data_IF_696738817239
#
_entry.id   IF_696738817239
#
_cell.length_a   1.000
_cell.length_b   1.000
_cell.length_c   1.000
_cell.angle_alpha   90.00
_cell.angle_beta   90.00
_cell.angle_gamma   90.00
#
_symmetry.space_group_name_H-M   'P 1'
#
loop_
_entity.id
_entity.type
_entity.pdbx_description
1 polymer ?
#
# COMPACT_ATOMS: atom_id res chain seq x y z
N UNK A 1 -15.59 -16.29 8.53
CA UNK A 1 -15.65 -15.61 7.03
C UNK A 1 -14.42 -14.37 7.07
N UNK A 2 -13.21 -14.37 6.50
CA UNK A 2 -12.08 -12.88 6.16
C UNK A 2 -12.64 -12.10 5.73
N UNK A 3 -13.73 -11.20 6.27
CA UNK A 3 -14.54 -10.18 5.63
C UNK A 3 -13.27 -9.05 5.52
N UNK A 4 -12.67 -8.50 5.28
CA UNK A 4 -10.86 -7.47 5.33
C UNK A 4 -10.48 -8.33 4.10
N UNK A 5 -10.36 -9.32 3.76
CA UNK A 5 -9.81 -10.36 2.52
C UNK A 5 -10.68 -10.10 1.34
N UNK A 6 -11.83 -10.13 1.73
CA UNK A 6 -13.09 -10.25 0.66
C UNK A 6 -13.07 -8.81 0.03
N UNK A 7 -12.82 -7.60 0.83
CA UNK A 7 -12.43 -6.40 0.63
C UNK A 7 -11.64 -5.92 0.10
N UNK A 8 -10.55 -6.43 0.25
CA UNK A 8 -8.90 -6.17 -0.09
C UNK A 8 -8.96 -6.06 -2.22
N UNK A 9 -9.08 -7.28 -2.62
CA UNK A 9 -8.79 -7.66 -3.81
C UNK A 9 -9.86 -6.61 -4.72
N UNK A 10 -11.08 -6.37 -4.64
CA UNK A 10 -11.61 -5.88 -5.09
C UNK A 10 -10.85 -4.26 -5.29
N UNK A 11 -10.73 -3.71 -4.08
CA UNK A 11 -9.71 -2.27 -3.64
C UNK A 11 -8.88 -2.36 -4.75
N UNK A 12 -7.53 -3.19 -4.39
CA UNK A 12 -6.29 -3.37 -4.95
C UNK A 12 -6.68 -3.42 -6.71
N UNK A 13 -7.84 -3.83 -7.32
CA UNK A 13 -8.12 -4.61 -8.42
C UNK A 13 -8.69 -2.58 -9.03
N UNK A 14 -9.05 -2.36 -8.40
CA UNK A 14 -9.60 -0.59 -8.74
C UNK A 14 -8.59 0.22 -9.04
N UNK A 15 -7.46 0.14 -7.49
CA UNK A 15 -6.49 0.88 -7.78
C UNK A 15 -4.98 0.72 -8.71
N UNK A 16 -4.99 -0.19 -9.21
CA UNK A 16 -4.52 -0.88 -10.34
C UNK A 16 -5.23 -0.13 -11.85
N UNK A 17 -6.61 0.06 -12.11
CA UNK A 17 -7.17 0.24 -13.04
C UNK A 17 -7.00 1.82 -13.10
N UNK A 18 -7.41 2.62 -12.09
CA UNK A 18 -7.11 3.95 -11.84
C UNK A 18 -6.06 3.93 -11.87
N UNK A 19 -5.01 3.55 -11.15
CA UNK A 19 -3.56 4.38 -11.70
C UNK A 19 -3.15 3.96 -13.53
N UNK A 20 -3.28 3.16 -13.94
CA UNK A 20 -2.91 3.29 -15.29
C UNK A 20 -3.97 4.23 -16.13
N UNK A 21 -5.15 4.47 -15.90
CA UNK A 21 -5.82 5.77 -16.28
C UNK A 21 -5.08 6.95 -16.26
N UNK A 22 -4.86 7.14 -14.91
CA UNK A 22 -4.35 8.44 -14.58
C UNK A 22 -3.19 8.44 -15.36
N UNK A 23 -2.12 7.06 -14.98
CA UNK A 23 -0.52 7.37 -15.71
C UNK A 23 -1.26 7.81 -17.11
N UNK A 24 -1.69 7.45 -17.88
CA UNK A 24 -1.75 7.54 -19.49
C UNK A 24 -2.12 9.02 -19.67
N UNK A 25 -3.08 9.32 -18.89
CA UNK A 25 -3.77 10.78 -19.12
C UNK A 25 -2.50 12.19 -18.54
N UNK A 26 -2.05 11.59 -17.81
CA UNK A 26 -0.97 12.65 -17.44
C UNK A 26 0.19 12.55 -18.24
N UNK A 27 0.59 11.05 -18.80
CA UNK A 27 1.93 11.17 -19.40
C UNK A 27 1.12 11.37 -20.99
N UNK A 28 0.02 11.36 -21.74
CA UNK A 28 -0.50 12.65 -22.44
C UNK A 28 -0.52 13.99 -22.60
N UNK A 29 -1.08 14.30 -21.31
CA UNK A 29 -1.26 16.15 -20.76
C UNK A 29 0.70 16.24 -21.05
N UNK A 30 1.53 15.49 -20.28
CA UNK A 30 2.84 16.25 -20.53
C UNK A 30 3.09 16.36 -21.52
N UNK A 31 3.33 14.71 -22.48
CA UNK A 31 3.52 14.73 -23.70
C UNK A 31 2.96 16.13 -24.86
N UNK A 32 1.65 16.24 -24.79
CA UNK A 32 1.48 17.56 -25.48
C UNK A 32 1.96 19.12 -24.99
N UNK A 33 2.07 19.00 -23.71
CA UNK A 33 2.52 20.79 -23.18
C UNK A 33 4.07 20.02 -23.22
N UNK A 34 4.97 19.05 -23.13
CA UNK A 34 6.24 19.02 -22.66
C UNK A 34 6.79 19.45 -24.26
N UNK A 35 6.41 19.32 -25.29
CA UNK A 35 6.67 20.11 -26.51
C UNK A 35 7.37 21.14 -26.46
N UNK A 36 8.67 21.25 -26.72
CA UNK A 36 9.12 22.81 -26.45
C UNK A 36 9.08 23.26 -27.83
N UNK A 37 8.18 24.01 -27.90
CA UNK A 37 7.22 24.87 -28.82
C UNK A 37 7.94 26.00 -28.89
N UNK A 38 8.98 26.30 -29.86
CA UNK A 38 9.89 27.89 -29.31
C UNK A 38 8.67 28.83 -30.32
N UNK A 39 8.02 29.28 -29.50
CA UNK A 39 6.85 30.51 -29.99
C UNK A 39 7.44 32.03 -30.53
N UNK A 40 7.80 32.18 -31.74
CA UNK A 40 8.36 33.52 -32.23
C UNK A 40 7.44 34.13 -32.97
N UNK A 41 7.78 35.21 -32.23
CA UNK A 41 6.39 36.44 -32.30
C UNK A 41 6.94 37.80 -33.09
N UNK A 42 7.50 38.40 -34.26
CA UNK A 42 8.28 39.21 -34.30
C UNK A 42 9.46 39.33 -34.35
N UNK A 43 10.02 38.11 -34.30
CA UNK A 43 11.77 37.97 -34.47
C UNK A 43 12.21 37.45 -32.86
N UNK A 44 11.62 37.67 -31.95
CA UNK A 44 11.49 37.38 -30.74
C UNK A 44 11.51 36.05 -30.42
N UNK A 45 12.29 35.26 -29.88
CA UNK A 45 12.32 33.53 -30.33
C UNK A 45 12.33 33.74 -28.36
N UNK A 46 11.05 33.33 -28.06
CA UNK A 46 11.31 32.72 -26.63
C UNK A 46 10.97 31.32 -26.15
N UNK A 47 11.51 30.98 -25.57
CA UNK A 47 11.22 29.87 -24.73
C UNK A 47 9.95 29.99 -24.11
N UNK A 48 8.82 30.14 -24.47
CA UNK A 48 7.23 29.81 -24.15
C UNK A 48 7.15 28.72 -23.44
N UNK A 49 8.66 28.45 -22.24
CA UNK A 49 8.71 26.85 -21.27
C UNK A 49 7.35 26.68 -20.98
N UNK A 50 6.20 26.23 -21.39
CA UNK A 50 5.23 25.67 -20.65
C UNK A 50 5.49 25.08 -19.67
N UNK A 51 5.60 25.41 -18.41
CA UNK A 51 5.84 24.39 -17.29
C UNK A 51 4.83 23.45 -17.27
N UNK A 52 5.79 21.95 -17.53
CA UNK A 52 4.68 21.03 -17.81
C UNK A 52 3.78 21.05 -16.06
N UNK A 53 2.51 21.11 -16.21
CA UNK A 53 1.55 21.01 -15.01
C UNK A 53 2.32 20.74 -13.99
N UNK A 54 2.19 20.89 -12.77
CA UNK A 54 2.73 20.09 -11.50
C UNK A 54 1.90 19.05 -10.95
N UNK A 55 0.75 19.08 -11.34
CA UNK A 55 -0.20 18.20 -10.67
C UNK A 55 0.35 16.70 -12.16
N UNK A 56 0.14 16.73 -12.95
CA UNK A 56 1.06 15.70 -14.36
C UNK A 56 1.49 15.26 -13.66
N UNK A 57 2.93 15.93 -13.46
CA UNK A 57 4.51 14.88 -12.26
C UNK A 57 3.80 14.45 -11.58
N UNK A 58 2.90 14.85 -10.90
CA UNK A 58 2.89 14.27 -9.44
C UNK A 58 1.94 13.23 -9.81
N UNK A 59 0.87 13.61 -10.34
CA UNK A 59 -0.04 12.09 -10.80
C UNK A 59 0.67 10.79 -11.86
N UNK A 60 1.47 11.72 -12.18
CA UNK A 60 2.33 10.13 -12.91
C UNK A 60 3.48 9.69 -11.88
N UNK A 61 3.85 10.22 -10.42
CA UNK A 61 4.58 9.69 -9.91
C UNK A 61 3.68 8.71 -9.01
N UNK A 62 2.51 9.61 -8.66
CA UNK A 62 1.31 8.73 -7.42
C UNK A 62 0.86 7.34 -7.94
N UNK A 63 1.03 7.37 -9.78
CA UNK A 63 0.52 5.89 -10.27
C UNK A 63 1.67 5.12 -10.54
N UNK A 64 2.40 5.45 -10.94
CA UNK A 64 3.88 4.71 -11.03
C UNK A 64 3.99 4.01 -9.40
N UNK A 65 4.25 4.99 -8.08
CA UNK A 65 4.11 4.12 -6.67
C UNK A 65 3.07 3.53 -6.63
N UNK A 66 1.67 3.72 -6.79
CA UNK A 66 0.82 2.72 -6.44
C UNK A 66 0.67 1.63 -7.89
N UNK A 67 0.74 1.44 -8.67
CA UNK A 67 1.65 0.36 -9.59
C UNK A 67 3.24 -0.73 -8.98
N UNK A 68 4.15 0.48 -8.87
CA UNK A 68 5.36 -0.59 -8.35
C UNK A 68 4.72 -1.10 -6.60
N UNK A 69 4.32 -0.82 -6.10
CA UNK A 69 3.84 -1.09 -5.00
C UNK A 69 2.41 -1.94 -4.39
N UNK A 70 1.30 -1.92 -5.19
CA UNK A 70 0.48 -2.53 -5.09
C UNK A 70 0.41 -3.66 -5.61
N UNK A 71 0.67 -4.03 -6.93
CA UNK A 71 1.25 -5.13 -7.64
C UNK A 71 2.15 -5.74 -7.08
N UNK A 72 3.43 -5.85 -6.64
CA UNK A 72 4.34 -6.46 -6.36
C UNK A 72 3.66 -7.16 -4.77
N UNK A 73 2.81 -6.49 -3.80
CA UNK A 73 2.07 -6.78 -2.50
C UNK A 73 0.97 -7.88 -3.06
N UNK A 74 0.09 -7.81 -4.25
CA UNK A 74 -0.99 -8.21 -4.30
C UNK A 74 -0.14 -9.99 -4.95
N UNK A 75 1.06 -9.53 -5.59
CA UNK A 75 1.20 -10.68 -5.92
C UNK A 75 2.21 -11.78 -5.04
N UNK A 76 2.55 -11.01 -3.61
CA UNK A 76 3.33 -11.73 -2.82
C UNK A 76 2.29 -12.56 -1.88
N UNK A 77 1.58 -11.26 -1.59
CA UNK A 77 0.37 -12.15 -0.75
C UNK A 77 -0.34 -13.35 -1.56
N UNK A 78 -0.87 -13.53 -2.19
CA UNK A 78 -1.29 -14.35 -3.59
C UNK A 78 -0.47 -15.59 -3.29
N UNK A 79 1.18 -15.70 -3.55
CA UNK A 79 1.94 -16.60 -3.82
C UNK A 79 2.46 -17.17 -2.03
N UNK A 80 2.97 -16.45 -1.48
CA UNK A 80 2.96 -16.55 -0.03
C UNK A 80 2.83 -15.81 1.27
N UNK A 81 2.37 -17.08 2.20
CA UNK A 81 1.67 -16.90 3.36
C UNK A 81 2.96 -16.29 4.12
N UNK A 82 2.55 -15.16 5.57
CA UNK A 82 3.12 -15.00 6.16
C UNK A 82 4.29 -13.92 5.89
N UNK A 83 4.40 -13.22 4.47
CA UNK A 83 5.11 -12.17 4.24
C UNK A 83 5.24 -10.78 5.14
N UNK A 84 5.94 -10.36 5.31
CA UNK A 84 6.20 -9.44 6.37
C UNK A 84 5.45 -8.00 5.64
N UNK A 85 5.23 -8.02 4.27
CA UNK A 85 4.75 -6.69 3.62
C UNK A 85 2.89 -6.72 3.62
N UNK A 86 2.61 -8.11 4.80
CA UNK A 86 1.05 -8.55 4.89
C UNK A 86 0.85 -7.87 5.59
N UNK A 87 1.68 -7.30 6.87
CA UNK A 87 1.27 -7.01 8.15
C UNK A 87 0.45 -5.59 8.39
N UNK A 88 -0.36 -5.94 9.11
CA UNK A 88 -1.73 -5.10 9.88
C UNK A 88 -0.75 -3.60 9.96
N UNK A 89 0.32 -3.66 10.51
CA UNK A 89 1.43 -2.32 10.80
C UNK A 89 1.88 -1.72 8.96
N UNK A 90 2.71 -2.66 9.34
CA UNK A 90 2.81 -2.13 7.56
C UNK A 90 1.84 -1.74 6.89
N UNK A 91 1.08 -2.21 6.54
CA UNK A 91 -0.01 -2.29 5.50
C UNK A 91 -1.10 -1.13 5.51
N UNK A 92 -1.55 -0.62 6.76
CA UNK A 92 -1.89 0.73 7.72
C UNK A 92 -0.92 1.93 6.88
N UNK A 93 0.25 1.67 7.34
CA UNK A 93 1.46 3.00 7.04
C UNK A 93 1.55 3.19 5.48
N UNK A 94 1.89 1.92 5.06
CA UNK A 94 2.04 2.39 3.58
C UNK A 94 0.39 2.79 2.92
N UNK A 95 -0.55 2.40 3.01
CA UNK A 95 -1.73 2.72 2.51
C UNK A 95 -2.51 3.80 3.12
N UNK A 96 -1.91 4.65 4.22
CA UNK A 96 -1.90 5.55 4.78
C UNK A 96 -1.12 6.72 3.88
N UNK A 97 -0.07 6.64 3.63
CA UNK A 97 1.33 7.28 2.90
C UNK A 97 0.48 7.92 1.05
N UNK A 98 0.28 5.95 0.60
CA UNK A 98 -0.67 6.23 -0.75
C UNK A 98 -1.67 7.70 -0.67
N UNK A 99 -2.43 6.94 0.12
CA UNK A 99 -3.60 7.67 0.46
C UNK A 99 -3.88 9.39 0.69
N UNK A 100 -2.43 9.99 1.50
CA UNK A 100 -2.39 11.36 0.97
C UNK A 100 -1.56 11.57 -0.46
N UNK A 101 -0.79 10.81 -0.67
CA UNK A 101 -0.39 11.20 -2.32
C UNK A 101 -1.77 10.99 -3.43
N UNK A 102 -2.64 10.36 -3.25
CA UNK A 102 -4.18 10.69 -4.03
C UNK A 102 -4.73 11.69 -4.03
N UNK A 103 -4.77 12.34 -2.24
CA UNK A 103 -5.11 13.89 -1.87
C UNK A 103 -4.34 14.68 -2.74
N UNK A 104 -3.08 14.75 -2.13
CA UNK A 104 -2.83 15.81 -2.70
C UNK A 104 -2.62 15.71 -4.31
N UNK A 105 -2.69 14.53 -5.10
CA UNK A 105 -2.44 14.74 -6.75
C UNK A 105 -4.29 15.36 -6.84
N UNK A 106 -5.19 15.03 -6.28
CA UNK A 106 -6.21 15.58 -6.87
C UNK A 106 -6.89 16.63 -6.37
N UNK A 107 -6.16 17.41 -4.96
CA UNK A 107 -6.13 19.05 -4.91
C UNK A 107 -5.36 19.41 -5.75
N UNK A 108 -3.97 19.16 -6.36
CA UNK A 108 -3.29 19.91 -7.52
C UNK A 108 -4.01 19.74 -8.72
N UNK A 109 -4.61 18.90 -9.06
CA UNK A 109 -5.45 18.67 -10.33
C UNK A 109 -6.62 19.91 -10.18
N UNK A 110 -7.03 20.23 -9.04
CA UNK A 110 -8.74 20.52 -8.47
C UNK A 110 -8.45 22.06 -8.43
N UNK A 111 -6.77 22.74 -8.09
CA UNK A 111 -6.84 23.91 -8.05
C UNK A 111 -6.61 24.51 -9.23
N UNK A 112 -6.73 23.48 -10.28
CA UNK A 112 -6.13 24.17 -11.68
C UNK A 112 -7.62 24.64 -12.33
N UNK A 113 -7.75 25.79 -12.30
CA UNK A 113 -9.50 26.82 -12.59
C UNK A 113 -9.30 26.93 -14.18
N UNK A 114 -7.88 26.92 -14.46
CA UNK A 114 -8.16 26.46 -16.28
C UNK A 114 -9.40 26.35 -16.94
N UNK A 115 -9.50 24.97 -16.77
CA UNK A 115 -10.63 24.44 -17.57
C UNK A 115 -11.85 24.61 -17.21
N UNK A 116 -12.26 25.86 -16.37
CA UNK A 116 -13.46 26.30 -15.85
C UNK A 116 -14.55 26.97 -16.89
N UNK A 117 -13.41 27.85 -17.89
CA UNK A 117 -14.00 28.52 -18.90
C UNK A 117 -14.39 27.89 -19.94
N UNK A 118 -15.81 28.45 -20.62
CA UNK A 118 -16.45 27.89 -21.48
C UNK A 118 -15.27 28.29 -23.01
N UNK A 119 -14.59 28.90 -23.21
CA UNK A 119 -13.69 29.18 -24.22
C UNK A 119 -12.47 27.90 -24.35
N UNK A 120 -12.48 27.25 -23.19
CA UNK A 120 -11.49 26.24 -23.26
C UNK A 120 -11.86 24.61 -23.76
N UNK A 121 -13.31 24.65 -23.83
CA UNK A 121 -14.20 23.47 -24.07
C UNK A 121 -14.03 22.92 -25.72
N UNK A 122 -12.89 23.56 -26.00
CA UNK A 122 -12.51 23.20 -27.81
C UNK A 122 -11.30 22.15 -27.67
N UNK A 123 -10.33 22.12 -26.38
CA UNK A 123 -8.68 21.89 -26.42
C UNK A 123 -9.47 20.75 -25.80
N UNK A 124 -8.84 19.02 -25.92
CA UNK A 124 -9.03 17.92 -25.26
C UNK A 124 -8.59 17.95 -24.25
N UNK A 125 -7.53 18.46 -23.77
CA UNK A 125 -7.42 18.79 -22.66
C UNK A 125 -7.72 18.55 -21.70
N UNK A 126 -9.37 19.33 -21.39
CA UNK A 126 -9.66 19.81 -20.42
C UNK A 126 -10.46 19.17 -19.98
N UNK A 127 -11.11 17.76 -20.59
CA UNK A 127 -11.80 16.73 -20.41
C UNK A 127 -10.77 16.14 -19.69
N UNK A 128 -9.68 15.52 -20.12
CA UNK A 128 -8.45 14.64 -19.36
C UNK A 128 -8.54 15.10 -18.24
N UNK A 129 -7.86 16.49 -18.06
CA UNK A 129 -8.44 17.24 -16.24
C UNK A 129 -8.97 16.95 -15.40
N UNK A 130 -9.96 16.71 -15.96
CA UNK A 130 -11.47 16.28 -15.31
C UNK A 130 -11.41 14.52 -15.36
N UNK A 131 -11.00 14.28 -15.91
CA UNK A 131 -11.07 12.40 -15.84
C UNK A 131 -9.90 12.18 -14.63
N UNK A 132 -8.72 13.03 -14.76
CA UNK A 132 -7.96 12.94 -13.88
C UNK A 132 -8.27 13.15 -12.84
N UNK A 133 -8.70 14.24 -12.28
CA UNK A 133 -9.35 14.95 -11.06
C UNK A 133 -10.64 13.82 -10.28
N UNK A 134 -11.50 13.24 -11.61
CA UNK A 134 -12.33 12.10 -11.07
C UNK A 134 -11.64 10.87 -10.30
N UNK A 135 -10.73 10.04 -10.91
CA UNK A 135 -10.09 8.96 -10.97
C UNK A 135 -9.14 9.13 -9.59
N UNK A 136 -8.35 10.45 -9.58
CA UNK A 136 -7.89 10.36 -8.52
C UNK A 136 -8.08 10.44 -7.33
N UNK A 137 -9.49 11.09 -7.10
CA UNK A 137 -10.42 11.18 -6.28
C UNK A 137 -11.20 9.77 -5.66
N UNK A 138 -11.74 9.37 -6.63
CA UNK A 138 -12.00 7.97 -6.32
C UNK A 138 -11.06 6.81 -5.61
N UNK A 139 -9.79 6.94 -6.39
CA UNK A 139 -8.72 5.91 -5.81
C UNK A 139 -8.36 6.37 -4.55
N UNK A 140 -8.44 7.92 -4.13
CA UNK A 140 -8.11 8.69 -2.34
C UNK A 140 -9.09 7.45 -1.82
N UNK A 141 -10.52 7.85 -2.00
CA UNK A 141 -11.72 7.66 -1.41
C UNK A 141 -11.85 6.13 -1.10
N UNK A 142 -11.54 5.45 -2.38
CA UNK A 142 -11.16 3.95 -2.15
C UNK A 142 -10.23 3.61 -1.23
N UNK A 143 -9.28 4.09 -1.21
CA UNK A 143 -7.98 3.80 0.05
C UNK A 143 -8.24 4.38 1.25
N UNK A 144 -8.86 5.36 1.44
CA UNK A 144 -9.52 6.12 2.96
C UNK A 144 -10.51 5.51 3.31
N UNK A 145 -11.37 4.65 2.74
CA UNK A 145 -12.28 3.58 3.07
C UNK A 145 -11.42 2.09 3.83
N UNK A 146 -10.91 2.01 2.79
CA UNK A 146 -10.22 0.66 2.90
C UNK A 146 -9.16 0.69 4.19
N UNK A 147 -8.61 1.65 4.38
CA UNK A 147 -7.78 2.28 5.81
C UNK A 147 -8.74 2.15 6.85
N UNK A 148 -9.79 2.87 6.73
CA UNK A 148 -10.47 2.88 8.02
C UNK A 148 -11.49 1.79 8.31
N UNK A 149 -11.34 0.93 7.45
CA UNK A 149 -12.01 -0.39 7.80
C UNK A 149 -11.18 -1.24 8.56
N UNK A 150 -9.66 -1.06 7.77
CA UNK A 150 -8.50 -1.75 8.32
C UNK A 150 -8.27 -1.21 9.74
N UNK A 151 -7.95 -0.24 9.83
CA UNK A 151 -7.76 0.20 11.30
C UNK A 151 -9.28 0.03 12.45
N UNK A 152 -10.37 0.19 12.11
CA UNK A 152 -11.60 -0.11 12.70
C UNK A 152 -11.39 -1.17 14.03
N UNK A 153 -11.22 -2.26 12.18
CA UNK A 153 -11.10 -3.63 12.50
C UNK A 153 -9.75 -4.45 13.42
N UNK A 154 -8.52 -3.78 13.55
CA UNK A 154 -7.39 -3.83 14.13
C UNK A 154 -7.34 -3.51 15.72
N UNK A 155 -8.44 -2.07 16.01
CA UNK A 155 -8.54 -1.58 16.92
C UNK A 155 -9.69 -2.62 17.95
N UNK A 156 -10.81 -3.62 17.10
CA UNK A 156 -11.91 -3.83 17.89
C UNK A 156 -10.61 -5.47 18.19
N UNK A 157 -10.53 -5.97 17.01
CA UNK A 157 -9.55 -7.30 17.98
C UNK A 157 -8.15 -6.72 19.39
N UNK A 158 -7.75 -5.53 19.03
CA UNK A 158 -7.17 -5.29 19.74
C UNK A 158 -7.51 -4.91 21.47
N UNK A 159 -8.91 -4.36 21.28
CA UNK A 159 -9.86 -4.64 22.36
C UNK A 159 -10.26 -5.57 22.96
N UNK A 160 -10.30 -6.49 22.55
CA UNK A 160 -10.60 -7.74 22.71
C UNK A 160 -9.33 -8.66 23.30
N UNK A 161 -8.34 -8.10 23.27
CA UNK A 161 -7.27 -8.81 24.17
C UNK A 161 -5.92 -9.75 22.95
N UNK A 162 -6.69 -9.51 21.65
CA UNK A 162 -5.31 -10.08 20.82
C UNK A 162 -4.34 -8.74 20.69
N UNK A 163 -3.73 -9.24 20.93
CA UNK A 163 -1.57 -7.82 20.87
C UNK A 163 -1.28 -7.92 20.05
N UNK A 164 -1.25 -9.59 18.74
CA UNK A 164 -0.47 -9.77 18.04
C UNK A 164 -1.13 -9.18 16.81
N UNK A 165 -2.17 -8.70 16.90
CA UNK A 165 -2.73 -8.42 15.65
C UNK A 165 -1.99 -7.03 14.59
N UNK A 166 -1.38 -6.71 15.02
CA UNK A 166 -0.50 -5.10 14.42
C UNK A 166 0.62 -5.75 13.55
N UNK A 167 1.19 -7.66 14.01
CA UNK A 167 1.83 -8.26 13.21
C UNK A 167 1.38 -9.40 12.53
N UNK A 168 0.38 -9.77 12.40
CA UNK A 168 -0.44 -10.50 12.32
C UNK A 168 -0.59 -10.43 10.60
N UNK A 169 -0.72 -11.22 9.50
CA UNK A 169 -0.98 -11.24 8.10
C UNK A 169 -2.46 -10.74 8.47
N UNK A 170 -2.66 -9.43 7.45
CA UNK A 170 -4.30 -9.35 7.23
C UNK A 170 -4.91 -10.15 6.66
N UNK A 171 -4.55 -11.18 5.81
CA UNK A 171 -5.51 -12.14 5.61
C UNK A 171 -5.75 -13.34 6.10
N UNK A 172 -4.49 -13.72 7.29
CA UNK A 172 -4.80 -14.97 8.18
C UNK A 172 -5.51 -14.28 9.87
N UNK A 173 -5.38 -12.79 10.02
CA UNK A 173 -5.94 -11.89 11.23
C UNK A 173 -7.52 -12.61 11.32
N UNK A 174 -8.07 -13.16 12.37
CA UNK A 174 -9.36 -13.10 12.95
C UNK A 174 -9.69 -11.66 13.56
N UNK A 175 -10.41 -11.08 12.78
CA UNK A 175 -11.62 -9.56 12.49
C UNK A 175 -12.75 -10.32 13.46
N UNK A 176 -13.41 -11.75 13.38
CA UNK A 176 -14.61 -12.11 14.15
C UNK A 176 -13.99 -11.62 15.50
N UNK A 177 -13.43 -11.77 15.94
CA UNK A 177 -13.34 -11.96 17.65
C UNK A 177 -14.03 -12.94 18.49
N UNK A 178 -13.88 -13.93 17.83
CA UNK A 178 -14.57 -15.19 18.68
C UNK A 178 -13.07 -15.40 19.13
N UNK A 179 -13.26 -15.03 20.17
CA UNK A 179 -11.85 -15.18 21.47
C UNK A 179 -12.63 -16.77 22.00
N UNK A 180 -12.10 -17.59 20.92
CA UNK A 180 -12.19 -19.07 21.69
C UNK A 180 -10.41 -18.81 22.15
N UNK A 181 -10.62 -19.06 23.25
CA UNK A 181 -9.18 -19.13 24.54
C UNK A 181 -8.46 -19.94 24.35
N UNK A 182 -8.25 -20.44 23.06
CA UNK A 182 -7.48 -21.28 22.35
C UNK A 182 -6.45 -20.24 21.78
N UNK A 183 -5.22 -19.91 22.41
CA UNK A 183 -4.39 -19.30 20.94
C UNK A 183 -3.83 -20.06 20.03
N UNK A 184 -4.60 -19.77 19.12
CA UNK A 184 -4.48 -20.46 17.94
C UNK A 184 -2.72 -19.89 17.41
N UNK A 185 -1.44 -20.51 18.07
CA UNK A 185 -0.41 -20.74 17.43
C UNK A 185 -0.64 -21.66 16.23
N UNK A 186 -0.67 -21.23 15.50
CA UNK A 186 -0.73 -21.81 13.61
C UNK A 186 0.78 -20.75 13.16
N UNK A 187 1.37 -20.19 13.75
CA UNK A 187 1.93 -19.74 13.29
C UNK A 187 3.41 -20.86 12.59
N UNK A 188 3.04 -21.41 11.85
CA UNK A 188 4.22 -22.76 10.99
C UNK A 188 4.88 -21.92 10.31
N UNK A 189 6.10 -21.33 11.60
CA UNK A 189 7.30 -21.34 11.19
C UNK A 189 7.86 -22.26 11.11
N UNK A 190 8.68 -22.26 9.67
CA UNK A 190 9.27 -23.58 8.67
C UNK A 190 9.52 -24.34 9.79
N UNK A 191 9.60 -25.36 10.94
CA UNK A 191 10.67 -26.19 11.78
C UNK A 191 11.75 -25.68 11.68
N UNK A 192 11.80 -25.20 13.23
CA UNK A 192 13.35 -25.16 13.23
C UNK A 192 14.12 -26.49 13.31
N UNK A 193 14.62 -26.84 12.53
CA UNK A 193 15.99 -27.74 12.43
C UNK A 193 16.08 -27.60 13.60
N UNK A 194 15.73 -29.16 14.87
CA UNK A 194 16.49 -28.96 15.96
C UNK A 194 17.68 -28.69 15.76
N UNK A 195 18.12 -27.73 16.37
CA UNK A 195 19.95 -27.63 16.38
C UNK A 195 19.78 -28.71 17.42
N UNK A 196 21.10 -29.14 16.78
CA UNK A 196 21.63 -30.75 18.01
C UNK A 196 21.84 -30.08 18.64
N UNK A 197 21.28 -30.15 19.93
CA UNK A 197 21.92 -30.17 21.20
C UNK A 197 22.88 -30.78 21.71
N UNK A 198 24.11 -30.06 21.52
CA UNK A 198 25.26 -30.47 21.65
C UNK A 198 25.57 -31.06 23.19
N UNK A 199 25.09 -32.50 23.06
CA UNK A 199 24.81 -33.23 24.09
C UNK A 199 26.53 -33.06 25.33
N UNK A 200 26.44 -32.53 25.99
CA UNK A 200 27.03 -32.02 27.00
C UNK A 200 27.42 -33.60 28.00
N UNK A 201 28.77 -34.22 27.81
CA UNK A 201 28.91 -35.50 28.76
C UNK A 201 28.46 -35.86 29.87
N UNK A 202 27.98 -36.46 30.40
CA UNK A 202 26.82 -36.54 32.09
C UNK A 202 28.47 -36.80 32.36
N UNK A 203 28.74 -36.24 33.50
CA UNK A 203 29.74 -36.61 34.43
C UNK A 203 29.43 -37.85 35.53
N UNK A 204 29.92 -38.60 35.89
CA UNK A 204 29.33 -39.59 36.67
C UNK A 204 29.94 -39.28 38.22
N UNK A 205 29.53 -39.49 39.74
CA UNK A 205 29.77 -39.14 40.71
C UNK A 205 30.30 -40.49 41.45
N UNK A 206 31.74 -40.13 42.30
CA UNK A 206 32.09 -41.61 42.35
C UNK A 206 31.31 -42.71 43.97
N UNK A 207 31.35 -43.87 43.64
CA UNK A 207 30.67 -44.51 44.50
C UNK A 207 31.50 -44.86 45.59
N UNK A 208 30.81 -44.48 46.93
CA UNK A 208 31.13 -44.65 48.10
C UNK A 208 31.88 -46.31 48.51
N UNK A 209 32.86 -46.19 49.24
CA UNK A 209 33.30 -47.54 49.50
C UNK A 209 32.56 -48.05 51.34
N UNK A 210 32.48 -49.15 51.52
CA UNK A 210 32.52 -49.54 52.68
C UNK A 210 32.61 -49.07 53.74
N UNK A 211 32.29 -48.92 54.56
CA UNK A 211 33.16 -48.07 56.44
C UNK A 211 32.60 -49.33 57.09
N UNK A 212 34.13 -50.32 57.46
CA UNK A 212 34.56 -51.19 58.41
C UNK A 212 33.78 -50.30 59.71
N UNK A 213 33.13 -51.33 60.55
CA UNK A 213 32.85 -50.67 62.24
C UNK A 213 34.02 -51.90 62.69
N UNK A 214 35.03 -51.66 63.65
CA UNK A 214 35.21 -52.44 64.70
C UNK A 214 34.60 -52.00 66.14
#
# INVERSE_FOLDING_TARGET
MNYVGLVRYPVFGALVLFSLIVLGLDGHIISVTGGSHEVCIEGFCANAGVSTPSFAGLGVATAVLTLVSVIPITIIDVLRKGAITSFVAVELGWFFFLWVMWLATFGDTAGNTGCNSSAANGIGICSQVRAVEAFSFLAWFALFAYWVLLLVFSFIAFSKGDTKIWVASTRDADFSGAADGIPVYNTSYPPQQPMAQHQQPVQYPPTGGPVMTA
#
